data_IF_042679128524
#
_entry.id   IF_042679128524
#
_cell.length_a   1.000
_cell.length_b   1.000
_cell.length_c   1.000
_cell.angle_alpha   90.00
_cell.angle_beta   90.00
_cell.angle_gamma   90.00
#
_symmetry.space_group_name_H-M   'P 1'
#
loop_
_entity.id
_entity.type
_entity.pdbx_description
1 polymer ?
#
# COMPACT_ATOMS: atom_id res chain seq x y z
N UNK A 1 -60.92 25.26 44.39
CA UNK A 1 -61.25 24.10 43.15
C UNK A 1 -59.56 24.49 43.42
N UNK A 2 -58.97 22.92 43.41
CA UNK A 2 -57.17 22.90 43.85
C UNK A 2 -56.97 21.92 42.64
N UNK A 3 -56.12 22.53 41.41
CA UNK A 3 -55.21 22.21 40.38
C UNK A 3 -54.58 21.04 41.03
N UNK A 4 -54.91 19.62 40.83
CA UNK A 4 -53.50 18.28 41.23
C UNK A 4 -53.15 18.46 39.96
N UNK A 5 -51.54 19.01 40.49
CA UNK A 5 -50.67 19.12 39.84
C UNK A 5 -49.77 17.73 39.38
N UNK A 6 -49.95 17.19 38.36
CA UNK A 6 -50.11 15.65 38.14
C UNK A 6 -47.95 15.56 37.96
N UNK A 7 -47.51 15.39 38.87
CA UNK A 7 -45.85 15.31 39.21
C UNK A 7 -46.03 13.64 38.54
N UNK A 8 -45.75 13.60 37.22
CA UNK A 8 -45.30 12.52 36.73
C UNK A 8 -43.99 12.32 36.84
N UNK A 9 -43.54 11.16 37.65
CA UNK A 9 -41.62 11.19 38.02
C UNK A 9 -41.40 10.87 36.63
N UNK A 10 -41.11 11.70 35.64
CA UNK A 10 -40.23 10.86 34.09
C UNK A 10 -39.18 9.64 34.81
N UNK A 11 -39.89 8.71 33.77
CA UNK A 11 -39.21 7.76 33.97
C UNK A 11 -37.43 7.88 34.25
N UNK A 12 -36.59 7.35 35.16
CA UNK A 12 -35.31 8.03 34.37
C UNK A 12 -34.27 6.64 33.27
N UNK A 13 -35.48 5.92 32.81
CA UNK A 13 -35.18 5.17 31.72
C UNK A 13 -35.02 5.98 30.39
N UNK A 14 -36.00 6.90 30.31
CA UNK A 14 -36.67 7.94 28.86
C UNK A 14 -35.64 8.25 28.81
N UNK A 15 -34.80 9.23 29.69
CA UNK A 15 -33.79 10.06 29.59
C UNK A 15 -32.81 8.81 29.32
N UNK A 16 -32.17 8.02 29.69
CA UNK A 16 -31.25 6.98 29.84
C UNK A 16 -31.02 6.60 28.40
N UNK A 17 -31.91 5.88 27.45
CA UNK A 17 -31.99 5.40 26.26
C UNK A 17 -31.61 6.75 25.22
N UNK A 18 -32.18 7.90 25.44
CA UNK A 18 -31.76 8.31 23.94
C UNK A 18 -29.79 8.83 25.01
N UNK A 19 -29.68 9.08 25.96
CA UNK A 19 -28.11 9.39 26.63
C UNK A 19 -27.46 8.08 25.48
N UNK A 20 -28.06 7.20 26.14
CA UNK A 20 -26.95 5.84 25.06
C UNK A 20 -27.17 5.78 24.20
N UNK A 21 -28.03 6.06 23.24
CA UNK A 21 -28.18 5.67 21.33
C UNK A 21 -27.12 7.14 21.21
N UNK A 22 -27.39 7.80 21.93
CA UNK A 22 -26.21 9.61 21.36
C UNK A 22 -24.86 8.86 21.35
N UNK A 23 -24.52 8.46 22.24
CA UNK A 23 -22.73 7.64 22.73
C UNK A 23 -22.62 6.43 21.95
N UNK A 24 -23.88 5.48 22.02
CA UNK A 24 -23.43 4.51 20.54
C UNK A 24 -23.39 5.13 19.04
N UNK A 25 -23.95 6.04 18.92
CA UNK A 25 -23.47 6.26 17.75
C UNK A 25 -22.49 7.54 17.40
N UNK A 26 -22.20 7.80 18.59
CA UNK A 26 -20.84 8.36 18.60
C UNK A 26 -19.85 7.96 18.34
N UNK A 27 -19.27 6.71 19.37
CA UNK A 27 -18.59 5.47 19.32
C UNK A 27 -18.60 5.00 17.84
N UNK A 28 -19.60 4.61 16.75
CA UNK A 28 -19.63 3.77 15.97
C UNK A 28 -19.22 4.87 14.97
N UNK A 29 -19.18 6.12 14.90
CA UNK A 29 -19.00 7.35 13.76
C UNK A 29 -17.54 7.85 14.18
N UNK A 30 -16.54 7.40 15.59
CA UNK A 30 -15.35 7.42 15.57
C UNK A 30 -15.04 6.26 14.63
N UNK A 31 -15.36 5.03 15.44
CA UNK A 31 -14.38 3.62 14.85
C UNK A 31 -14.84 3.65 13.43
N UNK A 32 -15.39 4.11 12.63
CA UNK A 32 -16.03 3.75 11.26
C UNK A 32 -15.01 5.23 10.38
N UNK A 33 -14.81 6.22 11.26
CA UNK A 33 -14.04 7.10 10.57
C UNK A 33 -12.54 6.64 10.28
N UNK A 34 -12.33 5.91 11.62
CA UNK A 34 -10.42 5.45 11.77
C UNK A 34 -10.29 4.30 11.04
N UNK A 35 -11.39 3.61 10.89
CA UNK A 35 -11.39 2.00 9.54
C UNK A 35 -9.95 2.31 8.49
N UNK A 36 -9.30 1.64 8.71
CA UNK A 36 -8.06 1.26 7.76
C UNK A 36 -8.44 -0.34 6.88
N UNK A 37 -8.45 -0.25 5.73
CA UNK A 37 -9.09 -1.53 5.01
C UNK A 37 -7.79 -2.55 5.55
N UNK A 38 -6.84 -1.85 5.72
CA UNK A 38 -5.34 -2.85 6.43
C UNK A 38 -5.75 -3.79 7.69
N UNK A 39 -6.68 -3.83 8.68
CA UNK A 39 -6.96 -4.15 9.55
C UNK A 39 -7.53 -5.18 10.00
N UNK A 40 -8.28 -5.07 8.84
CA UNK A 40 -9.35 -6.50 8.03
C UNK A 40 -8.31 -7.75 7.06
N UNK A 41 -7.25 -7.64 6.86
CA UNK A 41 -6.49 -7.96 6.09
C UNK A 41 -5.97 -9.35 6.27
N UNK A 42 -6.11 -10.45 5.75
CA UNK A 42 -5.80 -12.15 6.22
C UNK A 42 -4.09 -12.37 5.84
N UNK A 43 -4.05 -12.20 7.54
CA UNK A 43 -2.53 -12.41 7.93
C UNK A 43 -1.96 -14.02 7.98
N UNK A 44 -2.46 -14.81 7.29
CA UNK A 44 -2.63 -16.09 7.69
C UNK A 44 -1.50 -16.48 6.09
N UNK A 45 -0.73 -17.70 6.81
CA UNK A 45 0.38 -18.07 5.62
C UNK A 45 1.25 -16.79 5.83
N UNK A 46 1.23 -15.86 6.06
CA UNK A 46 2.48 -14.68 6.60
C UNK A 46 3.30 -14.89 7.28
N UNK A 47 4.46 -15.30 7.51
CA UNK A 47 5.07 -15.35 8.45
C UNK A 47 5.67 -13.99 9.60
N UNK A 48 5.74 -14.02 10.93
CA UNK A 48 5.62 -12.95 11.58
C UNK A 48 6.37 -12.25 11.22
N UNK A 49 8.06 -12.16 10.56
CA UNK A 49 9.47 -11.19 10.60
C UNK A 49 8.65 -10.42 9.43
N UNK A 50 7.88 -11.41 8.18
CA UNK A 50 7.61 -10.54 7.47
C UNK A 50 6.40 -9.58 7.36
N UNK A 51 5.48 -10.27 8.51
CA UNK A 51 4.27 -9.23 9.08
C UNK A 51 4.68 -7.95 9.35
N UNK A 52 5.65 -8.03 10.95
CA UNK A 52 6.30 -7.19 11.70
C UNK A 52 7.02 -6.22 10.71
N UNK A 53 8.17 -6.93 9.80
CA UNK A 53 8.66 -5.72 8.99
C UNK A 53 8.02 -4.63 7.86
N UNK A 54 6.68 -5.48 7.45
CA UNK A 54 5.51 -4.92 6.34
C UNK A 54 4.59 -3.52 7.10
N UNK A 55 4.11 -4.05 8.31
CA UNK A 55 3.89 -2.96 9.32
C UNK A 55 4.62 -1.79 9.22
N UNK A 56 5.74 -1.76 9.46
CA UNK A 56 7.00 -0.72 9.81
C UNK A 56 7.24 -0.07 8.29
N UNK A 57 7.48 -0.82 7.19
CA UNK A 57 7.65 -0.43 6.12
C UNK A 57 6.31 0.11 5.42
N UNK A 58 4.91 0.03 5.82
CA UNK A 58 3.63 0.59 5.50
C UNK A 58 3.49 1.93 5.84
N UNK A 59 4.22 2.19 6.88
CA UNK A 59 4.59 3.92 7.26
C UNK A 59 5.47 4.55 6.70
N UNK A 60 6.23 3.94 6.18
CA UNK A 60 7.42 4.78 5.99
C UNK A 60 7.75 5.35 4.18
N UNK A 61 6.87 5.16 3.52
CA UNK A 61 6.57 4.91 2.01
C UNK A 61 7.65 3.99 1.36
N UNK A 62 8.73 4.57 -0.02
CA UNK A 62 9.10 4.28 -1.16
C UNK A 62 10.44 5.11 -0.74
N UNK A 63 11.94 5.08 -0.68
CA UNK A 63 12.89 5.90 -0.99
C UNK A 63 13.79 5.60 -2.10
N UNK A 64 14.03 6.40 -2.50
CA UNK A 64 15.70 6.34 -3.44
C UNK A 64 16.92 6.17 -3.00
N UNK A 65 16.82 6.68 -1.39
CA UNK A 65 17.86 6.86 -0.75
C UNK A 65 18.98 8.17 -1.12
N UNK A 66 18.87 8.88 -1.90
CA UNK A 66 18.95 10.30 -2.00
C UNK A 66 18.30 11.39 -0.90
N UNK A 67 18.77 11.81 0.10
CA UNK A 67 18.46 13.07 1.25
C UNK A 67 19.05 14.15 0.72
N UNK A 68 18.59 15.53 1.22
CA UNK A 68 18.64 16.53 1.40
C UNK A 68 19.95 16.75 2.30
N UNK A 69 20.33 17.80 2.13
CA UNK A 69 21.27 18.46 3.33
C UNK A 69 21.13 18.55 4.59
N UNK A 70 21.68 18.01 5.89
CA UNK A 70 21.09 17.35 6.78
C UNK A 70 19.64 16.64 6.87
N UNK A 71 18.99 16.35 6.31
CA UNK A 71 18.23 15.31 6.24
C UNK A 71 18.01 13.81 7.11
N UNK A 72 17.51 13.02 8.09
CA UNK A 72 17.41 11.99 8.56
C UNK A 72 17.59 10.63 7.21
N UNK A 73 18.98 9.90 7.60
CA UNK A 73 19.50 8.94 6.79
C UNK A 73 17.97 8.30 6.44
N UNK A 74 17.62 7.78 5.33
CA UNK A 74 16.72 6.85 4.74
C UNK A 74 17.19 5.11 4.44
N UNK A 75 18.52 5.08 5.27
CA UNK A 75 19.10 4.00 5.10
C UNK A 75 18.71 2.32 5.59
N UNK A 76 17.70 2.40 6.87
CA UNK A 76 17.05 1.94 7.29
C UNK A 76 15.80 1.22 6.44
N UNK A 77 15.00 2.28 5.86
CA UNK A 77 14.07 1.44 5.27
C UNK A 77 14.55 1.31 3.83
N UNK A 78 15.67 1.51 3.30
CA UNK A 78 15.99 0.90 2.19
C UNK A 78 16.76 -0.67 2.46
N UNK A 79 17.04 -0.53 3.52
CA UNK A 79 17.12 -2.35 3.99
C UNK A 79 16.55 -2.97 4.49
N UNK A 80 15.45 -2.70 4.91
CA UNK A 80 13.97 -3.40 5.42
C UNK A 80 13.07 -3.74 3.70
N UNK A 81 13.09 -3.03 3.36
CA UNK A 81 12.76 -3.11 1.81
C UNK A 81 13.57 -4.27 1.20
N UNK A 82 14.81 -4.17 1.10
CA UNK A 82 15.52 -5.37 0.42
C UNK A 82 15.28 -6.24 1.18
N UNK A 83 15.46 -6.39 2.62
CA UNK A 83 15.13 -7.33 3.34
C UNK A 83 13.78 -8.45 3.47
N UNK A 84 12.70 -7.96 3.24
CA UNK A 84 11.44 -8.03 2.60
C UNK A 84 11.49 -8.96 1.67
N UNK A 85 11.98 -8.03 0.35
CA UNK A 85 12.12 -8.71 -0.79
C UNK A 85 12.95 -10.08 -1.03
N UNK A 86 14.36 -9.98 0.04
CA UNK A 86 14.94 -10.83 0.11
C UNK A 86 14.39 -12.37 0.68
N UNK A 87 14.11 -12.20 1.72
CA UNK A 87 13.71 -12.97 2.47
C UNK A 87 11.91 -13.55 2.46
N UNK A 88 11.12 -12.54 2.10
CA UNK A 88 9.77 -13.45 2.20
C UNK A 88 9.82 -14.00 0.72
N UNK A 89 8.66 -14.96 0.81
CA UNK A 89 8.70 -16.21 0.18
C UNK A 89 7.75 -15.93 -0.97
N UNK A 90 7.62 -16.39 -2.19
CA UNK A 90 6.50 -15.97 -3.57
C UNK A 90 5.72 -16.06 -3.12
N UNK A 91 4.84 -17.23 -2.21
CA UNK A 91 3.60 -17.11 -2.10
C UNK A 91 3.40 -15.92 -0.91
N UNK A 92 3.69 -15.29 -0.21
CA UNK A 92 3.75 -14.34 0.98
C UNK A 92 3.77 -13.21 0.52
N UNK A 93 4.56 -12.70 -0.60
CA UNK A 93 4.95 -11.56 -1.50
C UNK A 93 3.50 -11.43 -2.78
N UNK A 94 3.08 -12.80 -3.22
CA UNK A 94 1.79 -12.86 -4.15
C UNK A 94 0.63 -12.53 -3.06
N UNK A 95 0.64 -12.92 -1.77
CA UNK A 95 -0.54 -12.48 -1.03
C UNK A 95 -0.03 -10.79 -0.24
N UNK A 96 0.65 -10.47 -0.15
CA UNK A 96 1.02 -8.84 0.01
C UNK A 96 0.79 -7.91 -1.63
N UNK A 97 0.96 -8.24 -2.68
CA UNK A 97 0.17 -7.68 -3.94
C UNK A 97 -0.90 -7.08 -3.66
N UNK A 98 -2.12 -7.73 -2.78
CA UNK A 98 -2.98 -7.04 -2.60
C UNK A 98 -3.56 -6.78 -1.08
N UNK A 99 -2.42 -6.38 -0.04
CA UNK A 99 -2.55 -5.63 0.53
C UNK A 99 -2.89 -3.52 0.33
N UNK A 100 -3.90 -3.52 1.48
CA UNK A 100 -4.52 -2.18 1.13
C UNK A 100 -3.42 -1.28 1.72
N UNK A 101 -2.74 -1.51 0.86
CA UNK A 101 -1.67 -0.20 0.72
C UNK A 101 -0.23 0.05 -0.13
N UNK A 102 -0.12 1.06 -0.83
CA UNK A 102 0.44 0.91 -1.92
C UNK A 102 2.02 0.90 -2.11
N UNK A 103 2.75 1.35 -0.59
CA UNK A 103 4.25 1.13 -0.34
C UNK A 103 4.58 -0.69 -0.10
N UNK A 104 3.38 -1.28 1.02
CA UNK A 104 3.07 -2.60 0.44
C UNK A 104 3.29 -3.51 -0.58
N UNK A 105 2.04 -3.32 -1.55
CA UNK A 105 2.28 -3.44 -3.02
C UNK A 105 3.65 -3.41 -3.69
N UNK A 106 3.92 -2.16 -3.74
CA UNK A 106 5.48 -2.05 -4.58
C UNK A 106 6.62 -2.81 -4.32
N UNK A 107 6.69 -2.88 -2.87
CA UNK A 107 7.59 -3.96 -2.00
C UNK A 107 7.35 -5.45 -2.79
N UNK A 108 5.85 -5.78 -2.63
CA UNK A 108 5.94 -6.96 -3.23
C UNK A 108 6.07 -7.03 -4.91
N UNK A 109 5.72 -6.96 -5.68
CA UNK A 109 5.98 -6.28 -6.89
C UNK A 109 6.97 -6.79 -7.41
N UNK A 110 7.75 -5.53 -6.56
CA UNK A 110 9.61 -5.15 -7.02
C UNK A 110 10.24 -6.74 -6.57
N UNK A 111 9.58 -6.97 -5.38
CA UNK A 111 10.13 -8.06 -4.98
C UNK A 111 9.89 -9.74 -5.90
N UNK A 112 8.75 -9.94 -6.23
CA UNK A 112 8.91 -10.74 -6.89
C UNK A 112 9.24 -10.55 -8.72
N UNK A 113 9.48 -9.73 -9.18
CA UNK A 113 10.08 -9.25 -10.52
C UNK A 113 11.40 -9.09 -10.28
N UNK A 114 12.16 -9.12 -9.35
CA UNK A 114 13.72 -9.29 -9.08
C UNK A 114 14.16 -10.57 -8.64
N UNK A 115 12.96 -11.17 -8.29
CA UNK A 115 13.31 -12.71 -8.04
C UNK A 115 13.17 -13.92 -9.05
N UNK A 116 14.33 -14.40 -8.86
CA UNK A 116 14.61 -15.65 -10.27
C UNK A 116 13.65 -16.45 -10.41
N UNK A 117 13.42 -16.97 -9.01
CA UNK A 117 12.88 -18.25 -9.34
C UNK A 117 11.03 -17.74 -9.69
N UNK A 118 10.46 -16.87 -9.73
CA UNK A 118 9.39 -16.17 -10.03
C UNK A 118 9.06 -16.27 -11.62
N UNK A 119 8.56 -16.98 -12.27
CA UNK A 119 7.79 -17.01 -14.05
C UNK A 119 7.17 -15.95 -14.54
N UNK A 120 6.41 -15.71 -13.48
CA UNK A 120 4.88 -15.62 -13.95
C UNK A 120 4.95 -13.61 -14.21
N UNK A 121 5.90 -13.73 -14.69
CA UNK A 121 6.72 -11.39 -14.38
C UNK A 121 5.63 -10.59 -15.34
N UNK A 122 5.38 -11.16 -16.31
CA UNK A 122 4.60 -10.52 -17.53
C UNK A 122 3.14 -10.15 -16.93
N UNK A 123 2.48 -10.97 -16.64
CA UNK A 123 1.36 -11.13 -15.67
C UNK A 123 1.21 -10.67 -14.77
N UNK A 124 2.25 -11.01 -13.91
CA UNK A 124 1.98 -10.00 -12.51
C UNK A 124 2.56 -8.52 -12.73
N UNK A 125 3.18 -8.27 -13.85
CA UNK A 125 2.89 -6.92 -14.40
C UNK A 125 1.63 -5.83 -14.86
N UNK A 126 1.42 -6.88 -16.16
CA UNK A 126 -0.23 -6.47 -16.32
C UNK A 126 -1.28 -6.46 -15.36
N UNK A 127 -1.42 -7.21 -14.06
CA UNK A 127 -2.00 -7.25 -13.15
C UNK A 127 -1.58 -5.61 -12.60
N UNK A 128 -0.50 -5.60 -12.53
CA UNK A 128 -0.26 -3.84 -11.43
C UNK A 128 -0.42 -2.98 -12.13
N UNK A 129 -0.54 -2.78 -13.71
CA UNK A 129 -1.11 -1.78 -14.94
C UNK A 129 -2.46 -1.75 -14.39
N UNK A 130 -3.72 -2.67 -14.32
CA UNK A 130 -5.02 -2.29 -14.28
C UNK A 130 -5.55 -2.14 -12.75
N UNK A 131 -3.96 -2.01 -11.82
CA UNK A 131 -4.05 -1.35 -10.48
C UNK A 131 -3.92 -0.24 -10.04
N UNK A 132 -5.08 0.66 -10.07
CA UNK A 132 -5.24 1.85 -9.56
C UNK A 132 -5.95 2.30 -7.80
N UNK A 133 -5.87 1.12 -7.14
CA UNK A 133 -6.51 1.37 -6.12
C UNK A 133 -6.07 2.36 -5.06
N UNK A 134 -4.35 2.38 -4.59
CA UNK A 134 -3.98 2.98 -4.08
C UNK A 134 -2.56 3.36 -4.44
N UNK A 135 -2.16 3.86 -4.03
CA UNK A 135 -0.67 5.07 -4.13
C UNK A 135 0.67 4.85 -3.52
N UNK A 136 1.77 4.38 -4.60
CA UNK A 136 2.75 4.45 -3.86
C UNK A 136 3.02 5.88 -3.55
N UNK A 137 3.39 5.83 -2.26
CA UNK A 137 4.48 7.38 -1.62
C UNK A 137 6.17 6.95 -1.71
N UNK A 138 6.44 7.78 -3.06
CA UNK A 138 7.95 8.20 -3.45
C UNK A 138 8.42 9.43 -2.75
N UNK A 139 9.71 9.06 -2.51
CA UNK A 139 10.31 9.89 -2.35
C UNK A 139 12.31 10.05 -2.55
N UNK A 140 12.43 11.25 -3.23
CA UNK A 140 13.97 11.45 -3.51
C UNK A 140 14.43 12.69 -3.05
N UNK A 141 15.41 12.79 -2.08
CA UNK A 141 15.97 13.93 -1.63
C UNK A 141 14.58 14.91 -1.02
N UNK A 142 14.38 16.15 -1.70
CA UNK A 142 13.14 16.83 -0.70
C UNK A 142 11.87 16.83 -2.03
N UNK A 143 12.10 15.60 -2.61
CA UNK A 143 10.70 15.39 -3.55
C UNK A 143 10.41 14.44 -3.01
N UNK A 144 9.38 14.33 -2.99
CA UNK A 144 7.91 13.20 -2.40
C UNK A 144 6.88 13.23 -3.46
N UNK A 145 6.39 12.22 -4.22
CA UNK A 145 5.33 12.28 -5.12
C UNK A 145 4.59 10.82 -5.23
N UNK A 146 3.61 10.98 -5.28
CA UNK A 146 2.45 9.90 -5.53
C UNK A 146 2.87 9.08 -6.65
N UNK A 147 2.54 7.94 -7.11
CA UNK A 147 2.78 7.65 -8.11
C UNK A 147 1.55 5.97 -8.06
N UNK A 148 0.98 6.06 -9.23
CA UNK A 148 0.04 4.58 -9.07
C UNK A 148 1.34 3.17 -9.26
N UNK A 149 0.74 1.95 -9.03
CA UNK A 149 1.98 0.75 -8.78
C UNK A 149 2.46 0.62 -10.26
N UNK A 150 1.30 0.77 -11.32
CA UNK A 150 2.17 0.83 -12.53
C UNK A 150 3.44 1.85 -13.06
N UNK A 151 2.87 2.96 -12.58
CA UNK A 151 4.48 4.29 -12.98
C UNK A 151 5.48 4.18 -12.11
N UNK A 152 5.09 3.63 -10.78
CA UNK A 152 6.43 3.41 -9.99
C UNK A 152 7.24 2.03 -10.27
N UNK A 153 6.52 1.00 -11.16
CA UNK A 153 7.21 0.10 -11.45
C UNK A 153 8.14 0.19 -13.19
N UNK A 154 7.30 0.99 -14.12
CA UNK A 154 7.51 1.13 -14.92
C UNK A 154 8.98 2.18 -14.73
N UNK A 155 8.99 3.09 -13.97
CA UNK A 155 9.94 4.38 -14.02
C UNK A 155 11.16 3.49 -13.02
N UNK A 156 10.82 3.12 -11.72
CA UNK A 156 12.11 2.81 -11.23
C UNK A 156 12.10 1.43 -10.86
N UNK A 157 11.26 0.28 -11.69
CA UNK A 157 11.94 -1.00 -11.44
C UNK A 157 12.60 -1.12 -12.55
N UNK A 158 11.70 -1.49 -13.72
CA UNK A 158 11.70 -2.07 -15.22
C UNK A 158 12.07 -1.30 -16.17
N UNK A 159 12.23 -0.01 -16.02
CA UNK A 159 13.14 1.07 -16.51
C UNK A 159 13.12 0.73 -17.94
N UNK A 160 12.16 0.06 -19.49
CA UNK A 160 12.35 -0.11 -20.22
C UNK A 160 11.82 0.47 -21.51
N UNK A 161 10.30 1.86 -20.65
CA UNK A 161 9.91 2.22 -21.52
C UNK A 161 11.08 3.77 -21.54
N UNK A 162 10.99 4.43 -22.78
CA UNK A 162 11.90 5.38 -23.32
C UNK A 162 11.51 6.72 -23.09
N UNK A 163 10.38 6.85 -22.82
CA UNK A 163 9.18 8.23 -22.50
C UNK A 163 9.85 8.54 -20.98
N UNK A 164 10.75 7.89 -19.92
CA UNK A 164 11.11 8.19 -18.62
C UNK A 164 12.69 8.03 -19.42
N UNK A 165 13.23 9.22 -18.52
CA UNK A 165 14.95 9.69 -19.27
C UNK A 165 15.78 8.33 -18.15
N UNK A 166 16.50 7.82 -18.67
CA UNK A 166 17.01 6.29 -18.38
C UNK A 166 17.89 6.45 -17.32
N UNK A 167 17.80 5.65 -16.61
CA UNK A 167 18.35 5.61 -15.11
C UNK A 167 19.83 4.62 -15.54
N UNK A 168 20.90 5.70 -15.26
CA UNK A 168 21.75 4.97 -15.67
C UNK A 168 22.54 3.73 -15.23
N UNK A 169 21.88 3.49 -13.90
CA UNK A 169 22.13 1.94 -13.04
C UNK A 169 21.38 0.82 -13.01
N UNK A 170 19.89 0.72 -14.52
CA UNK A 170 19.13 -0.37 -14.37
C UNK A 170 18.73 -0.47 -15.79
N UNK A 171 19.77 -1.67 -16.15
CA UNK A 171 19.55 -2.50 -17.38
C UNK A 171 19.38 -3.98 -16.90
N UNK A 172 18.36 -4.46 -16.13
CA UNK A 172 18.14 -5.27 -16.06
C UNK A 172 17.04 -6.04 -16.28
N UNK A 173 17.05 -6.86 -17.24
CA UNK A 173 15.79 -7.37 -18.27
C UNK A 173 14.56 -8.10 -17.35
N UNK A 174 15.03 -8.76 -16.45
CA UNK A 174 14.14 -9.16 -15.00
C UNK A 174 13.64 -10.53 -15.75
N UNK A 175 14.73 -11.43 -16.74
CA UNK A 175 14.32 -12.76 -17.34
C UNK A 175 13.12 -12.02 -18.46
N UNK A 176 12.47 -11.20 -18.72
CA UNK A 176 11.40 -10.49 -19.94
C UNK A 176 11.76 -10.49 -20.78
N UNK A 177 10.91 -11.60 -22.28
CA UNK A 177 11.39 -11.38 -23.30
C UNK A 177 11.08 -9.77 -24.42
N UNK A 178 11.04 -9.46 -25.59
CA UNK A 178 11.02 -8.81 -25.96
C UNK A 178 9.43 -8.54 -26.20
N UNK A 179 8.94 -9.59 -26.59
CA UNK A 179 7.70 -9.17 -26.76
C UNK A 179 6.69 -9.44 -25.89
N UNK A 180 6.81 -9.80 -24.78
CA UNK A 180 7.00 -9.60 -22.83
C UNK A 180 6.75 -8.08 -22.67
N UNK A 181 7.88 -7.76 -23.01
CA UNK A 181 8.15 -5.96 -23.04
C UNK A 181 7.16 -4.91 -23.46
N UNK A 182 7.32 -4.98 -24.88
CA UNK A 182 6.19 -4.51 -26.39
C UNK A 182 4.94 -5.19 -25.47
N UNK A 183 4.74 -5.84 -25.12
CA UNK A 183 2.91 -6.24 -24.60
C UNK A 183 2.54 -5.22 -23.29
N UNK A 184 3.37 -5.47 -22.33
CA UNK A 184 3.43 -4.64 -20.58
C UNK A 184 3.59 -2.79 -21.36
N UNK A 185 4.09 -2.48 -22.42
CA UNK A 185 4.35 -0.82 -23.00
C UNK A 185 2.71 -0.83 -23.10
N UNK A 186 2.54 -1.94 -24.56
CA UNK A 186 1.03 -1.56 -24.92
C UNK A 186 -0.40 -1.16 -24.15
N UNK A 187 -0.14 -1.99 -22.89
CA UNK A 187 -1.20 -2.02 -22.22
C UNK A 187 -0.89 -1.13 -21.07
N UNK A 188 0.32 -0.56 -20.70
CA UNK A 188 0.85 0.82 -19.55
C UNK A 188 0.19 2.12 -20.73
N UNK A 189 0.55 1.99 -21.64
CA UNK A 189 0.03 3.06 -22.40
C UNK A 189 -1.44 3.16 -22.92
N UNK A 190 -2.17 2.29 -22.96
CA UNK A 190 -3.32 2.24 -23.42
C UNK A 190 -4.29 2.12 -21.74
N UNK A 191 -4.13 2.34 -20.67
CA UNK A 191 -4.83 1.77 -19.63
C UNK A 191 -5.18 3.34 -19.45
N UNK A 192 -6.59 3.59 -18.57
CA UNK A 192 -7.36 4.36 -18.06
C UNK A 192 -6.69 5.34 -17.36
N UNK A 193 -6.17 6.39 -17.18
CA UNK A 193 -5.61 7.50 -16.67
C UNK A 193 -6.84 7.95 -15.60
#
# INVERSE_FOLDING_TARGET
MTKRRNNSKRNRFSILFPILTIIGIGIIAVLSSGYEKSWTYNWNDIRKEIKDSIQVAKEQGITSGFVGVDARSTEDEIQRRKWIMKNATELELLKLTKYPNGTVKAIAYEGLIKKETYKEKAELISKAIADNEYLVDYQSGCVGVRYQISEYLMMYVLNFDRTFPPSPYMSNNYGLSDLEKEKILTEFHNRKK
#
